data_IF_105563735331
#
_entry.id   IF_105563735331
#
_cell.length_a   1.000
_cell.length_b   1.000
_cell.length_c   1.000
_cell.angle_alpha   90.00
_cell.angle_beta   90.00
_cell.angle_gamma   90.00
#
_symmetry.space_group_name_H-M   'P 1'
#
loop_
_entity.id
_entity.type
_entity.pdbx_description
1 polymer ?
#
# COMPACT_ATOMS: atom_id res chain seq x y z
N UNK A 1 36.85 -24.58 -40.55
CA UNK A 1 37.64 -24.65 -39.57
C UNK A 1 38.88 -23.51 -39.32
N UNK A 2 37.94 -21.68 -38.26
CA UNK A 2 39.14 -21.28 -38.15
C UNK A 2 38.57 -20.78 -36.41
N UNK A 3 39.25 -21.64 -35.85
CA UNK A 3 38.95 -20.99 -34.37
C UNK A 3 39.61 -20.09 -33.41
N UNK A 4 38.80 -18.89 -33.29
CA UNK A 4 39.98 -17.61 -33.25
C UNK A 4 39.84 -17.79 -31.27
N UNK A 5 40.81 -18.16 -30.91
CA UNK A 5 41.66 -17.72 -29.56
C UNK A 5 41.47 -16.61 -28.78
N UNK A 6 40.83 -16.69 -27.39
CA UNK A 6 40.67 -15.33 -26.93
C UNK A 6 41.96 -15.54 -26.05
N UNK A 7 42.30 -13.66 -25.48
CA UNK A 7 43.73 -13.23 -25.03
C UNK A 7 43.36 -14.15 -23.33
N UNK A 8 44.38 -14.73 -23.13
CA UNK A 8 44.43 -14.90 -21.14
C UNK A 8 45.02 -13.55 -20.73
N UNK A 9 44.13 -13.31 -19.64
CA UNK A 9 44.59 -12.10 -18.87
C UNK A 9 45.61 -12.69 -17.78
N UNK A 10 47.24 -11.94 -17.99
CA UNK A 10 48.11 -12.06 -16.93
C UNK A 10 48.30 -11.63 -15.75
N UNK A 11 47.88 -12.28 -14.81
CA UNK A 11 47.92 -11.40 -12.87
C UNK A 11 49.85 -10.71 -13.29
N UNK A 12 49.51 -9.33 -12.83
CA UNK A 12 51.37 -8.94 -12.33
C UNK A 12 51.87 -9.46 -11.09
N UNK A 13 53.12 -9.65 -11.71
CA UNK A 13 54.45 -10.82 -10.96
C UNK A 13 54.53 -10.07 -9.44
N UNK A 14 54.35 -10.47 -8.48
CA UNK A 14 55.53 -10.22 -6.92
C UNK A 14 56.40 -10.33 -7.14
N UNK A 15 57.16 -9.01 -7.15
CA UNK A 15 59.23 -8.98 -6.83
C UNK A 15 59.12 -8.93 -5.44
N UNK A 16 60.28 -9.88 -4.74
CA UNK A 16 60.75 -10.15 -4.03
C UNK A 16 61.70 -8.95 -4.00
N UNK A 17 62.36 -8.58 -3.00
CA UNK A 17 63.48 -7.77 -3.04
C UNK A 17 64.71 -8.74 -2.77
N UNK A 18 65.50 -8.89 -3.90
CA UNK A 18 67.26 -8.87 -3.06
C UNK A 18 68.03 -8.19 -2.84
N UNK A 19 68.57 -8.69 -1.93
CA UNK A 19 69.52 -7.49 -1.21
C UNK A 19 70.91 -7.94 -2.44
N UNK A 20 71.24 -6.58 -2.27
CA UNK A 20 72.48 -7.26 -3.05
C UNK A 20 73.53 -5.09 -3.67
N UNK A 21 74.21 -4.96 -2.40
CA UNK A 21 74.69 -3.91 -2.69
C UNK A 21 75.77 -3.54 -3.26
N UNK A 22 75.53 -1.79 -3.93
CA UNK A 22 76.71 -1.16 -4.73
C UNK A 22 76.62 -0.11 -4.47
N UNK A 23 77.74 0.38 -3.55
CA UNK A 23 78.16 1.94 -3.30
C UNK A 23 78.56 2.25 -5.04
N UNK A 24 77.99 3.71 -5.05
CA UNK A 24 77.96 4.87 -5.83
C UNK A 24 77.92 5.97 -4.91
N UNK A 25 79.49 6.50 -4.56
CA UNK A 25 80.00 8.01 -4.40
C UNK A 25 79.76 8.95 -5.58
N UNK A 26 79.40 9.97 -5.53
CA UNK A 26 79.82 11.11 -6.47
C UNK A 26 78.57 12.19 -7.03
N UNK A 27 78.20 13.04 -5.97
CA UNK A 27 77.61 14.31 -6.66
C UNK A 27 76.73 15.05 -5.68
N UNK A 28 77.39 15.95 -4.87
CA UNK A 28 76.23 17.23 -3.89
C UNK A 28 75.89 17.86 -5.33
N UNK A 29 74.21 17.67 -5.47
CA UNK A 29 73.17 18.81 -6.00
C UNK A 29 72.43 19.38 -4.63
N UNK A 30 73.04 20.73 -4.25
CA UNK A 30 71.80 21.00 -3.13
C UNK A 30 70.85 21.48 -4.39
N UNK A 31 69.57 20.58 -4.12
CA UNK A 31 68.02 21.12 -4.89
C UNK A 31 67.16 20.37 -4.66
N UNK A 32 67.28 19.28 -3.47
CA UNK A 32 65.85 18.45 -3.12
C UNK A 32 64.48 19.34 -2.60
N UNK A 33 63.50 19.32 -3.72
CA UNK A 33 61.85 19.34 -3.15
C UNK A 33 61.21 18.21 -2.86
N UNK A 34 60.94 18.19 -1.40
CA UNK A 34 60.84 16.94 -1.49
C UNK A 34 59.41 16.50 -1.82
N UNK A 35 59.17 15.19 -1.93
CA UNK A 35 58.48 14.29 -2.74
C UNK A 35 57.21 15.06 -2.53
N UNK A 36 55.79 15.36 -3.67
CA UNK A 36 54.78 15.82 -3.16
C UNK A 36 53.92 15.20 -1.60
N UNK A 37 53.12 15.61 -1.05
CA UNK A 37 52.71 14.94 0.12
C UNK A 37 51.60 14.47 -0.29
N UNK A 38 51.46 12.95 -0.42
CA UNK A 38 49.61 11.75 -0.74
C UNK A 38 48.56 13.40 -0.47
N UNK A 39 47.59 13.01 -1.31
CA UNK A 39 46.57 13.99 -1.42
C UNK A 39 45.51 13.85 -0.17
N UNK A 40 45.25 14.52 0.32
CA UNK A 40 44.46 14.34 1.63
C UNK A 40 43.17 13.13 1.15
N UNK A 41 43.46 12.35 2.06
CA UNK A 41 42.46 11.08 1.92
C UNK A 41 40.66 11.59 1.70
N UNK A 42 39.99 11.35 0.90
CA UNK A 42 38.68 11.87 0.92
C UNK A 42 37.86 11.47 2.45
N UNK A 43 37.41 12.04 2.90
CA UNK A 43 36.76 11.93 4.26
C UNK A 43 35.72 10.36 3.71
N UNK A 44 35.78 9.43 4.40
CA UNK A 44 34.88 8.04 4.23
C UNK A 44 33.67 9.30 4.58
N UNK A 45 32.85 9.24 4.17
CA UNK A 45 31.72 9.47 4.70
C UNK A 45 31.04 8.58 5.42
N UNK A 46 30.52 8.55 6.79
CA UNK A 46 30.14 7.58 7.15
C UNK A 46 28.54 7.53 7.39
N UNK A 47 28.20 7.12 5.87
CA UNK A 47 26.20 7.04 5.78
C UNK A 47 25.68 5.88 7.15
N UNK A 48 26.01 6.18 8.68
CA UNK A 48 25.69 5.61 9.24
C UNK A 48 24.83 6.84 10.67
N UNK A 49 23.52 6.25 9.93
CA UNK A 49 22.19 7.20 10.94
C UNK A 49 22.64 6.66 12.27
N UNK A 50 23.47 7.94 13.18
CA UNK A 50 23.54 7.66 14.61
C UNK A 50 22.19 7.24 15.74
N UNK A 51 21.15 7.69 14.69
CA UNK A 51 20.17 8.23 15.60
C UNK A 51 18.62 6.98 14.76
N UNK A 52 18.12 5.86 15.74
CA UNK A 52 16.77 5.01 15.11
C UNK A 52 15.91 5.62 14.64
N UNK A 53 15.40 7.17 15.12
CA UNK A 53 15.11 7.69 14.29
C UNK A 53 14.99 8.20 13.46
N UNK A 54 16.41 8.26 12.30
CA UNK A 54 16.63 8.83 11.26
C UNK A 54 16.28 8.00 10.71
N UNK A 55 16.91 6.37 10.78
CA UNK A 55 16.60 4.91 9.88
C UNK A 55 15.33 4.86 9.71
N UNK A 56 14.48 4.83 11.07
CA UNK A 56 12.66 4.79 10.45
C UNK A 56 12.26 5.89 9.51
N UNK A 57 12.87 7.31 9.22
CA UNK A 57 12.53 8.18 8.65
C UNK A 57 12.77 7.44 6.96
N UNK A 58 14.19 7.19 7.10
CA UNK A 58 14.36 6.75 5.59
C UNK A 58 14.00 5.84 4.88
N UNK A 59 13.61 4.85 6.44
CA UNK A 59 12.63 3.87 5.69
C UNK A 59 10.99 4.03 5.17
N UNK A 60 10.67 4.85 5.69
CA UNK A 60 9.55 5.26 5.55
C UNK A 60 9.54 6.37 4.08
N UNK A 61 10.87 7.37 3.75
CA UNK A 61 10.66 7.63 2.70
C UNK A 61 10.98 7.43 1.39
N UNK A 62 11.88 5.64 1.75
CA UNK A 62 12.27 4.56 0.74
C UNK A 62 10.51 4.49 0.20
N UNK A 63 9.90 4.01 0.95
CA UNK A 63 8.65 3.54 1.02
C UNK A 63 7.34 4.01 0.09
N UNK A 64 7.76 5.98 0.76
CA UNK A 64 6.80 6.93 -0.25
C UNK A 64 7.34 7.18 -1.50
N UNK A 65 8.58 7.22 -1.92
CA UNK A 65 9.11 7.47 -3.23
C UNK A 65 8.94 5.77 -4.09
N UNK A 66 9.00 4.51 -3.55
CA UNK A 66 8.87 3.85 -4.61
C UNK A 66 7.14 3.82 -5.00
N UNK A 67 6.31 3.94 -4.08
CA UNK A 67 5.13 4.64 -4.10
C UNK A 67 4.69 5.27 -4.92
N UNK A 68 5.61 6.58 -5.32
CA UNK A 68 5.23 7.67 -6.15
C UNK A 68 5.79 7.29 -7.77
N UNK A 69 7.07 6.42 -7.78
CA UNK A 69 7.93 6.28 -8.85
C UNK A 69 6.91 5.22 -9.56
N UNK A 70 6.75 3.88 -9.22
CA UNK A 70 6.91 2.76 -9.43
C UNK A 70 5.17 2.46 -9.61
N UNK A 71 4.41 2.24 -11.07
CA UNK A 71 3.11 1.69 -11.53
C UNK A 71 2.72 0.94 -10.57
N UNK A 72 3.54 -0.19 -10.61
CA UNK A 72 3.40 -1.30 -10.17
C UNK A 72 3.20 -1.49 -9.03
N UNK A 73 3.87 -0.90 -8.16
CA UNK A 73 3.91 -0.64 -6.73
C UNK A 73 2.47 -0.37 -5.91
N UNK A 74 1.41 0.89 -6.69
CA UNK A 74 0.68 1.73 -6.78
C UNK A 74 -0.28 0.57 -7.21
N UNK A 75 -0.06 -0.28 -7.85
CA UNK A 75 -1.19 -1.24 -8.30
C UNK A 75 -1.78 -1.98 -6.90
N UNK A 76 -0.21 -2.87 -6.52
CA UNK A 76 -0.16 -4.03 -5.15
C UNK A 76 -0.92 -3.02 -4.10
N UNK A 77 -0.44 -1.74 -3.63
CA UNK A 77 -1.16 -0.88 -2.56
C UNK A 77 -2.40 -0.81 -2.68
N UNK A 78 -3.19 -0.81 -4.12
CA UNK A 78 -4.37 -0.79 -4.55
C UNK A 78 -5.48 -1.76 -3.83
N UNK A 79 -4.16 -3.52 -4.47
CA UNK A 79 -5.08 -4.44 -3.84
C UNK A 79 -4.93 -4.98 -2.70
N UNK A 80 -4.03 -4.73 -1.93
CA UNK A 80 -4.30 -4.74 -0.43
C UNK A 80 -5.28 -4.29 -0.13
N UNK A 81 -5.48 -2.94 -0.15
CA UNK A 81 -6.70 -2.28 0.45
C UNK A 81 -7.81 -3.10 0.35
N UNK A 82 -7.65 -3.02 -1.24
CA UNK A 82 -9.54 -4.10 -1.54
C UNK A 82 -9.46 -5.29 -0.83
N UNK A 83 -8.48 -5.75 -0.55
CA UNK A 83 -8.44 -8.13 0.48
C UNK A 83 -8.02 -7.23 1.01
N UNK A 84 -7.62 -6.25 2.14
CA UNK A 84 -7.98 -6.12 3.60
C UNK A 84 -9.24 -5.47 4.10
N UNK A 85 -9.83 -4.98 3.08
CA UNK A 85 -11.25 -4.12 3.62
C UNK A 85 -12.31 -5.40 2.88
N UNK A 86 -11.86 -6.30 2.12
CA UNK A 86 -12.82 -7.31 2.09
C UNK A 86 -12.60 -8.34 3.18
N UNK A 87 -11.50 -8.13 4.24
CA UNK A 87 -11.70 -9.41 5.13
C UNK A 87 -12.35 -8.79 5.84
N UNK A 88 -12.27 -7.22 6.31
CA UNK A 88 -13.40 -6.75 7.05
C UNK A 88 -15.08 -6.77 6.92
N UNK A 89 -15.02 -6.90 5.71
CA UNK A 89 -16.59 -6.97 5.10
C UNK A 89 -17.09 -8.85 5.23
N UNK A 90 -16.19 -9.76 5.27
CA UNK A 90 -16.20 -10.96 5.66
C UNK A 90 -16.53 -11.19 7.26
N UNK A 91 -15.76 -10.43 7.99
CA UNK A 91 -15.63 -10.67 9.55
C UNK A 91 -14.38 -11.73 9.57
N UNK A 92 -13.36 -11.69 8.82
CA UNK A 92 -12.71 -12.68 9.27
C UNK A 92 -12.30 -12.70 10.74
N UNK A 93 -12.01 -13.81 11.05
CA UNK A 93 -11.48 -13.49 12.34
C UNK A 93 -10.18 -13.14 12.55
N UNK A 94 -9.48 -12.78 14.03
CA UNK A 94 -8.18 -11.67 14.01
C UNK A 94 -6.52 -12.70 13.26
N UNK A 95 -6.89 -14.06 13.64
CA UNK A 95 -6.39 -15.24 13.37
C UNK A 95 -6.15 -15.21 11.16
N UNK A 96 -7.44 -15.25 10.92
CA UNK A 96 -7.75 -15.35 9.46
C UNK A 96 -6.97 -13.56 8.62
N UNK A 97 -7.57 -12.41 9.76
CA UNK A 97 -6.54 -11.75 9.18
C UNK A 97 -5.72 -11.05 9.62
N UNK A 98 -5.02 -11.49 10.63
CA UNK A 98 -3.13 -12.00 10.57
C UNK A 98 -2.19 -12.35 9.21
N UNK A 99 -2.73 -14.08 8.89
CA UNK A 99 -2.46 -14.52 7.96
C UNK A 99 -2.66 -13.75 6.34
N UNK A 100 -3.94 -12.91 6.44
CA UNK A 100 -4.20 -11.71 5.03
C UNK A 100 -3.27 -10.81 4.97
N UNK A 101 -3.23 -10.34 6.48
CA UNK A 101 -2.39 -9.05 6.31
C UNK A 101 -0.61 -9.61 6.35
N UNK A 102 -0.51 -10.01 6.99
CA UNK A 102 1.14 -11.11 6.56
C UNK A 102 1.62 -11.26 4.96
N UNK A 103 0.47 -12.07 3.96
CA UNK A 103 0.34 -12.36 3.12
C UNK A 103 0.16 -11.20 2.09
N UNK A 104 -0.64 -10.19 2.22
CA UNK A 104 -0.38 -8.97 1.44
C UNK A 104 0.89 -7.82 1.66
N UNK A 105 0.89 -7.77 2.96
CA UNK A 105 2.93 -7.58 3.22
C UNK A 105 3.57 -8.22 2.24
N UNK A 106 3.84 -9.49 2.51
CA UNK A 106 4.84 -10.26 1.63
C UNK A 106 4.86 -9.95 -0.13
N UNK A 107 3.57 -9.26 -0.43
CA UNK A 107 3.50 -9.28 -2.15
C UNK A 107 4.20 -7.70 -2.14
N UNK A 108 4.03 -6.67 -1.02
CA UNK A 108 4.56 -5.36 -1.04
C UNK A 108 6.12 -5.57 -1.33
N UNK A 109 6.69 -6.29 0.11
CA UNK A 109 8.24 -6.47 0.21
C UNK A 109 8.65 -7.10 -0.89
N UNK A 110 7.92 -8.29 -1.72
CA UNK A 110 8.73 -8.53 -2.66
C UNK A 110 8.81 -7.48 -4.01
N UNK A 111 7.40 -6.61 -3.69
CA UNK A 111 7.69 -5.37 -5.29
C UNK A 111 8.80 -4.86 -4.69
N UNK A 112 8.97 -4.15 -3.79
CA UNK A 112 10.10 -3.21 -3.24
C UNK A 112 11.29 -4.08 -3.71
N UNK A 113 12.00 -5.27 -3.28
CA UNK A 113 12.90 -5.88 -3.69
C UNK A 113 13.20 -5.96 -4.90
N UNK A 114 12.21 -6.19 -5.79
CA UNK A 114 12.08 -6.11 -7.63
C UNK A 114 12.80 -4.52 -7.95
N UNK A 115 11.95 -3.54 -7.57
CA UNK A 115 12.44 -2.36 -7.58
C UNK A 115 13.75 -1.72 -7.08
N UNK A 116 14.37 -2.83 -6.10
CA UNK A 116 15.71 -2.28 -5.53
C UNK A 116 16.68 -2.98 -6.38
N UNK A 117 16.19 -4.24 -7.11
CA UNK A 117 17.14 -5.07 -7.56
C UNK A 117 17.10 -4.43 -9.06
N UNK A 118 16.05 -3.93 -9.67
CA UNK A 118 16.23 -2.75 -10.93
C UNK A 118 16.99 -1.81 -10.84
N UNK A 119 16.69 -1.11 -9.57
CA UNK A 119 17.42 -0.04 -9.51
C UNK A 119 19.13 -0.08 -9.81
N UNK A 120 19.59 -1.20 -8.66
CA UNK A 120 20.94 -1.57 -8.89
C UNK A 120 21.65 -2.29 -10.21
N UNK A 121 20.72 -2.73 -10.76
CA UNK A 121 21.38 -3.72 -12.05
C UNK A 121 20.97 -2.21 -13.27
N UNK A 122 20.41 -1.50 -13.11
CA UNK A 122 20.21 0.06 -14.15
C UNK A 122 21.14 0.82 -13.74
N UNK A 123 22.03 1.20 -12.62
CA UNK A 123 23.03 1.57 -12.54
C UNK A 123 24.03 0.90 -13.13
N UNK A 124 24.06 -0.17 -12.55
CA UNK A 124 25.54 -0.86 -13.11
C UNK A 124 25.52 -0.85 -14.57
N UNK A 125 24.84 -1.06 -15.33
CA UNK A 125 24.37 -1.66 -16.74
C UNK A 125 23.90 -0.45 -17.58
N UNK A 126 25.02 0.16 -18.86
CA UNK A 126 24.25 0.79 -19.63
C UNK A 126 23.69 0.26 -20.59
N UNK A 127 23.91 -1.02 -21.45
CA UNK A 127 23.34 -2.21 -22.41
C UNK A 127 23.43 -2.70 -22.00
N UNK A 128 22.59 -3.65 -22.51
CA UNK A 128 22.11 -5.41 -22.51
C UNK A 128 22.85 -5.96 -22.21
N UNK A 129 22.67 -6.76 -21.09
CA UNK A 129 23.35 -7.70 -20.32
C UNK A 129 23.13 -9.14 -19.98
N UNK A 130 22.83 -9.95 -20.47
CA UNK A 130 22.62 -11.50 -20.18
C UNK A 130 22.28 -11.99 -18.27
N UNK A 131 23.02 -11.19 -17.82
CA UNK A 131 23.33 -11.88 -16.44
C UNK A 131 22.19 -10.58 -16.30
N UNK A 132 22.34 -9.25 -16.35
CA UNK A 132 21.50 -8.25 -16.23
C UNK A 132 20.11 -8.60 -16.64
N UNK A 133 19.74 -9.20 -17.39
CA UNK A 133 18.43 -9.90 -17.38
C UNK A 133 17.91 -10.67 -16.77
N UNK A 134 18.92 -11.77 -16.56
CA UNK A 134 18.67 -12.76 -15.29
C UNK A 134 18.03 -12.55 -13.88
N UNK A 135 19.05 -11.50 -13.48
CA UNK A 135 18.62 -10.85 -11.67
C UNK A 135 17.40 -10.38 -12.03
N UNK A 136 16.83 -9.98 -13.16
CA UNK A 136 15.37 -9.04 -13.22
C UNK A 136 14.57 -10.11 -13.17
N UNK A 137 14.63 -11.14 -13.97
CA UNK A 137 13.33 -11.61 -14.25
C UNK A 137 13.53 -12.67 -13.25
N UNK A 138 14.70 -12.95 -12.61
CA UNK A 138 14.75 -13.74 -10.88
C UNK A 138 13.62 -13.08 -10.16
N UNK A 139 14.01 -11.55 -9.58
CA UNK A 139 13.46 -10.64 -9.08
C UNK A 139 11.86 -10.27 -9.62
N UNK A 140 11.36 -10.49 -10.44
CA UNK A 140 10.07 -10.28 -11.05
C UNK A 140 9.67 -11.54 -10.98
N UNK A 141 10.66 -13.08 -10.97
CA UNK A 141 9.88 -14.16 -10.60
C UNK A 141 9.55 -14.38 -9.02
N UNK A 142 10.03 -13.58 -8.01
CA UNK A 142 9.78 -13.72 -6.77
C UNK A 142 8.41 -12.66 -6.73
N UNK A 143 8.00 -11.90 -6.81
CA UNK A 143 6.70 -10.89 -7.08
C UNK A 143 5.85 -12.45 -7.35
N UNK A 144 5.98 -12.68 -8.38
CA UNK A 144 4.73 -13.79 -9.24
C UNK A 144 4.39 -14.33 -8.09
N UNK A 145 5.47 -15.32 -7.21
CA UNK A 145 5.46 -16.27 -6.45
C UNK A 145 4.59 -15.77 -5.06
N UNK A 146 5.05 -14.48 -4.92
CA UNK A 146 4.41 -13.88 -3.65
C UNK A 146 2.95 -13.79 -4.25
N UNK A 147 2.68 -13.34 -5.19
CA UNK A 147 1.28 -12.88 -5.73
C UNK A 147 0.35 -13.93 -6.04
N UNK A 148 0.81 -15.10 -6.61
CA UNK A 148 0.04 -16.79 -6.38
C UNK A 148 -0.59 -17.27 -4.95
N UNK A 149 1.02 -16.88 -4.06
CA UNK A 149 0.49 -17.02 -2.81
C UNK A 149 -0.33 -16.62 -2.34
N UNK A 150 -0.86 -15.07 -2.30
CA UNK A 150 -1.55 -13.91 -2.31
C UNK A 150 -3.21 -14.34 -2.83
N UNK A 151 -3.10 -14.96 -3.94
CA UNK A 151 -4.32 -15.45 -4.57
C UNK A 151 -4.66 -16.87 -3.92
N UNK A 152 -4.14 -17.79 -3.56
CA UNK A 152 -4.47 -19.06 -3.27
C UNK A 152 -4.97 -18.62 -1.53
N UNK A 153 -3.74 -17.61 -0.79
CA UNK A 153 -4.45 -17.73 1.06
C UNK A 153 -6.25 -16.76 0.67
N UNK A 154 -5.90 -16.02 -0.11
CA UNK A 154 -7.44 -14.98 -0.51
C UNK A 154 -8.30 -16.14 -0.85
N UNK A 155 -8.07 -16.79 -1.92
CA UNK A 155 -9.38 -17.89 -2.08
C UNK A 155 -9.40 -18.58 -0.97
N UNK A 156 -8.82 -19.28 -0.78
CA UNK A 156 -8.75 -20.36 1.11
C UNK A 156 -9.84 -19.34 2.09
N UNK A 157 -9.49 -18.42 2.23
CA UNK A 157 -10.02 -17.25 3.46
C UNK A 157 -11.24 -17.00 2.84
N UNK A 158 -11.92 -16.50 1.54
CA UNK A 158 -12.61 -15.82 1.00
C UNK A 158 -14.01 -17.26 0.76
N UNK A 159 -13.58 -18.43 0.48
CA UNK A 159 -14.49 -19.17 -0.36
C UNK A 159 -14.58 -20.81 0.63
N UNK A 160 -13.73 -20.30 1.67
CA UNK A 160 -13.91 -21.37 2.12
C UNK A 160 -14.77 -21.24 3.02
N UNK A 161 -16.03 -22.52 3.80
CA UNK A 161 -16.58 -22.66 5.11
C UNK A 161 -17.93 -21.66 5.04
N UNK A 162 -18.83 -22.00 3.68
CA UNK A 162 -20.02 -21.49 3.58
C UNK A 162 -20.11 -19.87 3.36
N UNK A 163 -18.62 -19.01 3.74
CA UNK A 163 -18.56 -17.70 3.72
C UNK A 163 -19.31 -16.89 2.32
N UNK A 164 -19.44 -17.87 0.92
CA UNK A 164 -20.02 -17.31 0.18
C UNK A 164 -21.64 -16.76 0.13
N UNK A 165 -22.56 -18.00 0.84
CA UNK A 165 -23.61 -17.83 1.29
C UNK A 165 -24.02 -16.62 2.32
N UNK A 166 -23.17 -16.77 3.70
CA UNK A 166 -23.21 -16.17 4.64
C UNK A 166 -23.11 -14.11 3.97
N UNK A 167 -22.03 -14.07 2.66
CA UNK A 167 -22.00 -12.47 2.33
C UNK A 167 -23.23 -12.84 1.54
N UNK A 168 -24.27 -13.69 0.54
CA UNK A 168 -25.55 -13.44 0.05
C UNK A 168 -26.17 -13.08 1.95
N UNK A 169 -26.56 -13.17 2.36
CA UNK A 169 -27.42 -12.82 3.51
C UNK A 169 -27.16 -11.52 3.95
N UNK A 170 -26.00 -11.32 4.34
CA UNK A 170 -25.78 -9.87 4.86
C UNK A 170 -25.06 -9.09 3.57
N UNK A 171 -25.75 -8.72 2.34
CA UNK A 171 -26.25 -8.44 1.50
C UNK A 171 -27.08 -8.32 1.57
N UNK A 172 -28.42 -9.31 1.49
CA UNK A 172 -29.55 -8.74 1.61
C UNK A 172 -30.30 -8.11 2.49
N UNK A 173 -29.52 -7.74 3.50
CA UNK A 173 -29.95 -6.86 4.73
C UNK A 173 -28.69 -6.56 5.41
N UNK A 174 -27.91 -5.16 4.76
CA UNK A 174 -26.62 -4.98 4.76
C UNK A 174 -26.73 -4.17 6.52
N UNK A 175 -25.81 -4.38 7.16
CA UNK A 175 -25.82 -3.72 8.71
C UNK A 175 -25.36 -2.32 8.27
N UNK A 176 -25.55 -0.92 8.94
CA UNK A 176 -25.03 0.27 8.46
C UNK A 176 -23.49 0.04 8.34
N UNK A 177 -22.78 -0.46 8.92
CA UNK A 177 -21.34 -0.56 8.69
C UNK A 177 -20.55 -1.37 7.86
N UNK A 178 -21.55 -2.23 6.84
CA UNK A 178 -21.21 -2.96 5.73
C UNK A 178 -21.00 -1.70 4.48
N UNK A 179 -22.15 -1.02 4.69
CA UNK A 179 -22.20 0.23 3.58
C UNK A 179 -21.17 1.34 3.83
N UNK A 180 -20.98 1.39 4.92
CA UNK A 180 -20.34 2.45 5.25
C UNK A 180 -18.61 1.79 4.93
N UNK A 181 -18.07 0.61 5.45
CA UNK A 181 -16.58 0.01 4.61
C UNK A 181 -16.81 0.15 3.39
N UNK A 182 -17.73 -0.66 2.77
CA UNK A 182 -17.71 -0.71 0.98
C UNK A 182 -17.61 0.67 0.94
N UNK A 183 -18.71 1.93 0.99
CA UNK A 183 -18.26 2.88 0.35
C UNK A 183 -16.82 3.55 0.42
N UNK A 184 -16.67 3.28 1.79
CA UNK A 184 -15.23 3.93 2.26
C UNK A 184 -14.30 3.19 1.48
N UNK A 185 -14.08 2.22 1.24
CA UNK A 185 -12.86 1.60 0.52
C UNK A 185 -13.18 2.43 -1.29
N UNK A 186 -14.53 1.59 -1.64
CA UNK A 186 -14.40 2.43 -3.09
C UNK A 186 -14.40 3.91 -3.35
N UNK A 187 -14.45 5.05 -2.37
CA UNK A 187 -14.18 6.18 -2.52
C UNK A 187 -12.67 6.39 -2.75
N UNK A 188 -11.56 5.47 -1.83
CA UNK A 188 -10.52 5.51 -1.51
C UNK A 188 -9.65 4.66 -2.58
N UNK A 189 -10.23 3.80 -3.06
CA UNK A 189 -9.96 3.25 -5.11
C UNK A 189 -9.92 4.30 -6.15
N UNK A 190 -11.38 4.70 -5.93
CA UNK A 190 -11.87 5.97 -6.89
C UNK A 190 -10.48 7.47 -7.02
N UNK A 191 -10.12 7.19 -5.53
CA UNK A 191 -9.65 8.82 -5.59
C UNK A 191 -8.03 8.09 -5.88
N UNK A 192 -7.42 6.93 -5.30
CA UNK A 192 -6.15 6.10 -6.13
C UNK A 192 -5.99 6.43 -7.29
N UNK A 193 -7.16 5.76 -7.52
CA UNK A 193 -7.25 5.30 -9.72
C UNK A 193 -7.40 6.60 -10.40
N UNK A 194 -8.35 7.90 -10.08
CA UNK A 194 -8.10 9.02 -10.72
C UNK A 194 -6.69 10.15 -10.36
N UNK A 195 -5.74 9.26 -9.21
CA UNK A 195 -4.81 10.56 -9.05
C UNK A 195 -3.20 9.11 -9.67
N UNK A 196 -3.58 7.85 -10.17
CA UNK A 196 -3.11 7.00 -11.02
C UNK A 196 -3.17 7.80 -12.76
N UNK A 197 -3.96 7.87 -12.58
CA UNK A 197 -4.10 8.30 -14.08
C UNK A 197 -4.73 10.12 -14.27
N UNK A 198 -4.18 10.78 -13.23
CA UNK A 198 -3.72 12.16 -13.50
C UNK A 198 -2.53 12.84 -13.47
N UNK A 199 -1.90 13.33 -14.75
CA UNK A 199 -0.76 14.28 -15.08
C UNK A 199 -0.32 14.37 -13.58
N UNK A 200 -0.88 15.06 -12.78
CA UNK A 200 -0.51 16.58 -12.07
C UNK A 200 -0.53 15.55 -10.67
N UNK A 201 0.32 16.27 -9.34
CA UNK A 201 0.65 16.39 -7.95
C UNK A 201 0.94 15.60 -7.77
N UNK A 202 1.24 15.66 -6.08
CA UNK A 202 1.78 14.56 -4.85
C UNK A 202 0.87 14.23 -4.34
N UNK A 203 1.04 12.90 -3.06
CA UNK A 203 -0.02 12.75 -2.45
C UNK A 203 -0.83 13.03 -1.40
N UNK A 204 -0.16 14.07 -1.34
CA UNK A 204 -1.12 14.95 0.13
C UNK A 204 -1.02 16.63 -0.50
N UNK A 205 -0.26 16.99 -1.91
CA UNK A 205 -0.33 18.61 -2.34
C UNK A 205 -0.36 18.57 -4.05
N UNK A 206 -1.72 19.17 -4.67
CA UNK A 206 -1.76 19.20 -5.79
C UNK A 206 -2.25 18.02 -6.64
N UNK A 207 -3.15 17.69 -7.45
CA UNK A 207 -4.04 16.98 -8.17
C UNK A 207 -5.62 17.27 -8.74
N UNK A 208 -5.73 16.85 -9.53
CA UNK A 208 -7.30 17.03 -10.18
C UNK A 208 -8.90 16.98 -9.24
N UNK A 209 -8.30 16.71 -8.46
CA UNK A 209 -9.53 15.95 -7.12
C UNK A 209 -8.83 16.06 -5.71
N UNK A 210 -9.77 16.75 -4.56
CA UNK A 210 -8.66 17.20 -3.49
C UNK A 210 -9.28 15.84 -2.94
N UNK A 211 -8.40 14.92 -2.52
CA UNK A 211 -8.74 13.98 -0.90
C UNK A 211 -9.33 14.48 0.14
N UNK A 212 -8.98 15.30 0.79
CA UNK A 212 -9.52 15.77 2.06
C UNK A 212 -10.87 16.28 1.79
N UNK A 213 -11.36 16.89 0.84
CA UNK A 213 -12.42 17.07 0.36
C UNK A 213 -13.65 15.94 0.06
N UNK A 214 -13.32 14.93 -0.50
CA UNK A 214 -13.87 13.92 -0.82
C UNK A 214 -13.99 13.30 0.41
N UNK A 215 -13.69 12.95 1.11
CA UNK A 215 -13.37 12.19 2.75
C UNK A 215 -13.95 13.01 3.37
N UNK A 216 -14.17 14.37 3.44
CA UNK A 216 -14.93 14.97 3.93
C UNK A 216 -16.39 14.82 3.95
N UNK A 217 -16.65 15.12 2.60
CA UNK A 217 -18.06 15.28 2.29
C UNK A 217 -18.78 13.53 2.39
N UNK A 218 -17.99 12.73 2.36
CA UNK A 218 -17.92 10.98 2.16
C UNK A 218 -18.68 10.65 3.82
N UNK A 219 -18.14 11.29 4.47
CA UNK A 219 -18.12 11.36 6.09
C UNK A 219 -19.71 11.94 6.56
N UNK A 220 -19.80 13.35 5.53
CA UNK A 220 -21.13 14.26 6.36
C UNK A 220 -21.87 13.41 5.31
N UNK A 221 -22.33 13.00 3.98
CA UNK A 221 -22.98 12.20 3.44
C UNK A 221 -23.50 11.10 4.24
N UNK A 222 -22.81 10.08 4.82
CA UNK A 222 -22.53 9.30 5.60
C UNK A 222 -23.30 9.54 6.85
N UNK A 223 -23.22 10.20 7.79
CA UNK A 223 -23.20 11.12 9.08
C UNK A 223 -25.39 11.41 8.47
N UNK A 224 -25.53 11.86 6.83
CA UNK A 224 -26.83 11.96 6.68
C UNK A 224 -27.47 10.58 6.67
N UNK A 225 -27.46 9.53 6.15
CA UNK A 225 -28.03 8.19 6.42
C UNK A 225 -27.75 7.56 7.52
N UNK A 226 -27.09 7.83 8.40
CA UNK A 226 -26.95 6.64 10.07
C UNK A 226 -27.50 7.72 11.22
N UNK A 227 -27.34 8.69 10.99
CA UNK A 227 -27.47 9.90 12.53
C UNK A 227 -29.12 9.60 12.63
N UNK A 228 -30.06 9.42 11.72
CA UNK A 228 -31.03 9.77 11.18
C UNK A 228 -31.92 11.32 12.38
N UNK A 229 -30.60 12.35 12.10
CA UNK A 229 -30.80 13.43 13.27
C UNK A 229 -30.36 15.15 12.24
N UNK A 230 -31.47 15.37 12.05
CA UNK A 230 -31.24 16.57 11.01
C UNK A 230 -30.22 17.68 11.63
N UNK A 231 -30.35 17.99 12.79
CA UNK A 231 -28.72 18.45 13.54
C UNK A 231 -27.58 18.02 13.50
N UNK A 232 -27.58 16.92 13.50
CA UNK A 232 -26.03 16.19 13.28
C UNK A 232 -25.42 15.88 11.72
N UNK A 233 -26.95 15.93 10.93
CA UNK A 233 -26.37 16.04 9.26
C UNK A 233 -25.88 16.97 9.64
N UNK A 234 -26.61 18.89 9.59
CA UNK A 234 -26.03 19.98 9.30
C UNK A 234 -24.65 20.25 9.69
N UNK A 235 -24.30 19.41 11.08
CA UNK A 235 -22.81 19.88 11.60
C UNK A 235 -21.98 19.23 10.88
N UNK A 236 -22.07 18.02 10.42
CA UNK A 236 -21.48 17.31 9.81
C UNK A 236 -21.48 17.88 7.68
N UNK A 237 -21.92 18.47 7.30
CA UNK A 237 -22.19 19.04 6.43
C UNK A 237 -21.13 20.55 6.20
N UNK A 238 -21.38 21.19 7.47
CA UNK A 238 -20.87 22.33 7.62
C UNK A 238 -19.62 21.85 8.41
N UNK A 239 -18.97 20.99 8.70
CA UNK A 239 -17.55 20.85 8.86
C UNK A 239 -16.85 19.97 7.70
N UNK A 240 -17.65 19.75 6.68
CA UNK A 240 -17.11 19.03 5.34
C UNK A 240 -16.73 20.51 4.24
N UNK A 241 -17.57 21.48 4.43
CA UNK A 241 -17.08 22.88 3.88
C UNK A 241 -15.89 23.17 4.44
N UNK A 242 -15.96 23.71 5.70
CA UNK A 242 -14.39 24.11 6.88
C UNK A 242 -13.86 23.53 6.18
N UNK A 243 -13.47 22.18 6.44
CA UNK A 243 -12.60 21.56 5.62
C UNK A 243 -12.29 21.93 4.01
N UNK A 244 -13.21 21.97 3.21
CA UNK A 244 -13.33 22.15 1.70
C UNK A 244 -12.42 23.65 1.86
N UNK A 245 -13.50 24.34 2.29
CA UNK A 245 -12.72 25.95 2.10
C UNK A 245 -11.61 26.54 3.06
N UNK A 246 -10.87 25.30 3.94
CA UNK A 246 -9.52 25.17 4.14
C UNK A 246 -8.22 24.84 3.22
N UNK A 247 -8.59 23.99 2.25
CA UNK A 247 -8.03 23.80 1.29
C UNK A 247 -7.75 25.36 -0.09
N UNK A 248 -9.00 25.50 -0.32
CA UNK A 248 -8.95 26.39 -1.15
C UNK A 248 -8.23 28.31 -0.70
N UNK A 249 -8.57 28.50 0.66
CA UNK A 249 -7.90 29.13 1.01
C UNK A 249 -6.34 28.89 1.46
N UNK A 250 -5.54 27.84 2.07
CA UNK A 250 -4.31 27.41 1.46
C UNK A 250 -3.88 27.71 0.35
N UNK A 251 -4.13 27.96 -0.77
CA UNK A 251 -3.85 27.45 -2.32
C UNK A 251 -3.08 26.61 -2.52
N UNK A 252 -4.06 25.28 -1.74
CA UNK A 252 -3.26 23.88 -1.88
C UNK A 252 -4.01 23.39 -3.04
N UNK A 253 -5.31 23.41 -3.49
CA UNK A 253 -6.55 23.04 -4.18
C UNK A 253 -7.25 24.14 -5.18
N UNK A 254 -7.11 24.36 -6.01
CA UNK A 254 -8.49 24.93 -6.73
C UNK A 254 -9.65 24.66 -6.41
N UNK A 255 -10.41 25.81 -6.66
CA UNK A 255 -12.20 25.60 -6.48
C UNK A 255 -12.59 24.12 -7.15
N UNK A 256 -12.21 23.87 -8.29
CA UNK A 256 -12.83 23.08 -9.30
C UNK A 256 -12.51 21.62 -9.14
N UNK A 257 -10.99 21.50 -8.18
CA UNK A 257 -10.63 20.19 -7.44
C UNK A 257 -11.53 19.90 -5.99
N UNK A 258 -11.69 20.89 -4.91
CA UNK A 258 -12.56 20.54 -4.52
C UNK A 258 -14.36 20.33 -4.45
N UNK A 259 -14.53 20.90 -5.34
CA UNK A 259 -15.95 20.75 -6.07
C UNK A 259 -15.96 19.27 -6.16
N UNK A 260 -14.97 19.04 -7.72
CA UNK A 260 -15.00 17.56 -8.29
C UNK A 260 -14.70 16.50 -7.24
N UNK A 261 -14.14 16.72 -6.01
CA UNK A 261 -14.46 15.72 -5.06
C UNK A 261 -15.33 15.55 -4.10
N UNK A 262 -15.90 17.00 -3.32
CA UNK A 262 -17.12 16.78 -3.14
C UNK A 262 -18.36 16.01 -3.73
N UNK A 263 -18.58 16.18 -4.91
CA UNK A 263 -19.59 15.54 -6.27
C UNK A 263 -19.67 13.82 -6.03
N UNK A 264 -18.02 13.68 -6.38
CA UNK A 264 -17.65 12.59 -6.68
C UNK A 264 -17.75 11.46 -5.57
N UNK A 265 -17.87 12.30 -3.87
CA UNK A 265 -17.96 11.65 -2.49
C UNK A 265 -19.50 11.27 -2.34
N UNK A 266 -20.38 12.29 -2.59
CA UNK A 266 -21.49 12.29 -2.64
C UNK A 266 -22.40 11.59 -3.40
N UNK A 267 -22.74 11.62 -4.74
CA UNK A 267 -22.73 10.41 -5.23
C UNK A 267 -22.45 9.20 -5.33
N UNK A 268 -21.03 8.95 -4.49
CA UNK A 268 -20.74 7.36 -4.22
C UNK A 268 -21.49 7.23 -3.33
N UNK A 269 -21.73 7.86 -2.04
CA UNK A 269 -21.69 7.80 -1.14
C UNK A 269 -23.56 7.40 -1.05
N UNK A 270 -23.84 7.86 -1.35
CA UNK A 270 -25.71 8.64 -1.49
C UNK A 270 -25.96 7.28 -2.73
N UNK A 271 -25.38 6.91 -3.78
CA UNK A 271 -25.68 5.38 -4.81
C UNK A 271 -25.83 4.27 -3.66
N UNK A 272 -24.41 4.07 -2.51
CA UNK A 272 -24.23 2.77 -1.67
C UNK A 272 -25.35 2.92 -1.00
N UNK A 273 -25.67 4.14 -0.44
CA UNK A 273 -26.70 3.98 0.93
C UNK A 273 -28.33 3.71 0.00
N UNK A 274 -28.49 4.12 -0.82
CA UNK A 274 -29.78 4.10 -1.77
C UNK A 274 -30.43 2.92 -2.41
N UNK A 275 -28.87 2.28 -2.86
CA UNK A 275 -28.74 1.06 -3.24
C UNK A 275 -29.37 -0.22 -2.90
N UNK A 276 -29.74 -0.59 -1.71
CA UNK A 276 -30.07 -1.48 -0.73
C UNK A 276 -31.53 -1.65 -0.55
N UNK A 277 -31.77 -0.54 -0.81
CA UNK A 277 -33.48 -0.37 0.08
C UNK A 277 -34.16 -0.42 -1.65
N UNK A 278 -33.39 -0.12 -2.49
CA UNK A 278 -34.63 -0.74 -3.94
C UNK A 278 -34.45 -1.88 -4.33
N UNK A 279 -33.11 -2.37 -4.24
CA UNK A 279 -32.69 -3.71 -4.80
C UNK A 279 -33.32 -5.08 -4.18
N UNK A 280 -33.81 -4.90 -2.32
CA UNK A 280 -33.94 -5.93 -1.48
C UNK A 280 -35.66 -5.63 -1.92
N UNK A 281 -36.07 -5.04 -2.24
CA UNK A 281 -37.74 -5.26 -2.18
C UNK A 281 -37.59 -5.73 -3.87
N UNK A 282 -36.94 -6.09 -4.69
CA UNK A 282 -37.64 -6.31 -5.89
C UNK A 282 -36.78 -8.05 -5.87
N UNK A 283 -36.14 -8.73 -4.97
CA UNK A 283 -36.07 -10.20 -4.66
C UNK A 283 -36.81 -10.96 -4.70
N UNK A 284 -37.98 -11.42 -5.34
CA UNK A 284 -39.03 -12.46 -5.36
C UNK A 284 -38.74 -13.44 -4.24
N UNK A 285 -38.79 -13.41 -3.37
CA UNK A 285 -38.96 -14.34 -2.13
C UNK A 285 -39.32 -13.98 -0.72
N UNK A 286 -39.73 -12.26 -0.72
CA UNK A 286 -39.54 -11.60 0.78
C UNK A 286 -40.52 -11.58 1.81
N UNK A 287 -40.16 -12.41 2.41
CA UNK A 287 -40.72 -13.52 3.51
C UNK A 287 -39.70 -13.73 4.44
N UNK A 288 -39.32 -13.07 5.06
CA UNK A 288 -38.56 -13.26 5.95
C UNK A 288 -39.03 -14.41 7.20
N UNK A 289 -38.95 -15.63 7.31
CA UNK A 289 -38.98 -16.18 8.81
C UNK A 289 -38.50 -15.55 10.01
N UNK A 290 -39.03 -14.81 10.48
CA UNK A 290 -38.26 -14.64 12.07
C UNK A 290 -38.04 -16.08 12.47
N UNK A 291 -36.56 -16.54 12.37
CA UNK A 291 -36.70 -17.48 13.62
C UNK A 291 -36.57 -16.59 15.11
N UNK A 292 -36.94 -16.69 16.32
CA UNK A 292 -36.36 -16.63 17.77
C UNK A 292 -35.67 -16.86 18.09
N UNK A 293 -34.66 -16.01 18.48
CA UNK A 293 -33.09 -16.75 18.61
C UNK A 293 -33.50 -17.83 20.31
N UNK A 294 -32.22 -18.38 20.58
CA UNK A 294 -32.61 -19.24 21.45
C UNK A 294 -31.67 -18.80 22.45
N UNK A 295 -32.35 -18.56 23.29
CA UNK A 295 -32.58 -18.43 24.89
C UNK A 295 -33.25 -17.92 25.38
N UNK A 296 -34.60 -18.31 25.94
CA UNK A 296 -35.08 -17.98 26.84
C UNK A 296 -35.85 -19.79 27.40
N UNK A 297 -35.11 -19.86 28.46
CA UNK A 297 -34.79 -20.76 29.29
C UNK A 297 -36.66 -21.17 30.18
N UNK A 298 -37.41 -22.15 30.14
CA UNK A 298 -39.00 -22.29 30.40
C UNK A 298 -38.65 -22.16 31.77
N UNK A 299 -39.18 -21.21 32.71
CA UNK A 299 -39.62 -21.21 33.82
C UNK A 299 -40.82 -22.47 34.36
N UNK A 300 -40.30 -23.31 35.01
CA UNK A 300 -40.88 -24.41 35.64
C UNK A 300 -41.87 -23.84 36.82
N UNK A 301 -43.03 -23.45 36.24
CA UNK A 301 -44.29 -23.73 36.44
C UNK A 301 -44.90 -24.57 37.51
N UNK A 302 -44.07 -25.31 38.33
CA UNK A 302 -45.01 -26.50 38.89
C UNK A 302 -46.68 -26.12 39.81
N UNK A 303 -47.31 -26.20 39.25
CA UNK A 303 -48.74 -26.21 39.57
C UNK A 303 -48.85 -26.71 41.38
N UNK A 304 -49.18 -26.20 42.07
CA UNK A 304 -49.51 -26.35 43.40
C UNK A 304 -50.63 -26.66 43.57
N UNK A 305 -51.74 -27.22 43.77
CA UNK A 305 -53.27 -27.44 44.20
C UNK A 305 -54.27 -27.52 42.95
N UNK A 306 -54.53 -28.95 43.08
CA UNK A 306 -56.17 -29.25 42.82
C UNK A 306 -56.53 -30.31 44.12
N UNK A 307 -58.00 -29.62 44.28
CA UNK A 307 -58.65 -30.28 45.76
C UNK A 307 -59.32 -31.54 45.84
N UNK A 308 -58.76 -32.31 46.58
CA UNK A 308 -59.80 -33.32 46.99
C UNK A 308 -59.03 -33.69 48.65
#
# INVERSE_FOLDING_TARGET
>A
MSVSREPTVHAPAVVEPTSGGSRWQGGASKGGTAPPSPPPSSPIHHWRSKNPLSSFRHAVEGVVHTFRTQRNMRFHFFTVALVLGSGILYRLPATEMLVLLFTASLVLITEMFNTAVEAVVDMITLSYHPAAKFAKDIAAGAVLIAAVNAVVVGCVLFLGGGRPEMLRYRLQQPPTLYLFVAAALLLFILLLVWKILGEKGTLLQGGVVSGHSAIAFFLATTVIFVANNVFAAILAVLLALLVAQSRVEARIHTVREVVTGAVLALFLTASVYCIPSWVVQYLPGGRVLVQPAPNTTPLLRTEENAPQ
#
